data_IF_815368903975
#
_entry.id   IF_815368903975
#
_cell.length_a   1.000
_cell.length_b   1.000
_cell.length_c   1.000
_cell.angle_alpha   90.00
_cell.angle_beta   90.00
_cell.angle_gamma   90.00
#
_symmetry.space_group_name_H-M   'P 1'
#
loop_
_entity.id
_entity.type
_entity.pdbx_description
1 polymer ?
#
# COMPACT_ATOMS: atom_id res chain seq x y z
N UNK A 1 -6.40 -4.95 30.02
CA UNK A 1 -8.14 -5.31 29.09
C UNK A 1 -8.58 -3.67 28.10
N UNK A 2 -8.73 -3.12 28.54
CA UNK A 2 -9.89 -1.81 27.79
C UNK A 2 -8.42 -1.42 26.79
N UNK A 3 -7.25 -1.35 27.25
CA UNK A 3 -6.07 -0.67 26.71
C UNK A 3 -5.40 -1.60 25.77
N UNK A 4 -5.35 -2.35 25.60
CA UNK A 4 -5.11 -3.95 25.19
C UNK A 4 -5.72 -3.97 23.80
N UNK A 5 -7.64 -3.36 23.99
CA UNK A 5 -8.18 -3.92 22.93
C UNK A 5 -8.46 -2.57 21.88
N UNK A 6 -7.63 -1.73 22.85
CA UNK A 6 -7.97 -0.34 21.69
C UNK A 6 -6.73 -0.45 20.79
N UNK A 7 -5.81 -1.00 21.40
CA UNK A 7 -4.35 -1.23 20.60
C UNK A 7 -4.66 -2.22 19.54
N UNK A 8 -5.46 -3.27 19.94
CA UNK A 8 -5.57 -4.50 18.98
C UNK A 8 -5.97 -4.17 17.62
N UNK A 9 -7.63 -2.99 18.24
CA UNK A 9 -8.50 -2.56 17.48
C UNK A 9 -7.79 -1.69 16.12
N UNK A 10 -6.53 -0.40 16.68
CA UNK A 10 -5.86 0.21 16.01
C UNK A 10 -5.12 -0.58 15.19
N UNK A 11 -4.39 -1.52 15.42
CA UNK A 11 -3.28 -2.61 14.72
C UNK A 11 -4.01 -3.31 14.02
N UNK A 12 -5.23 -3.60 13.78
CA UNK A 12 -5.94 -4.22 13.31
C UNK A 12 -6.51 -3.64 11.77
N UNK A 13 -6.92 -1.90 12.51
CA UNK A 13 -7.26 -1.36 11.50
C UNK A 13 -6.47 -0.63 10.54
N UNK A 14 -5.27 -0.91 10.97
CA UNK A 14 -3.74 0.02 10.25
C UNK A 14 -3.34 -1.26 9.36
N UNK A 15 -3.64 -2.70 9.72
CA UNK A 15 -3.14 -3.92 8.71
C UNK A 15 -4.14 -4.20 7.84
N UNK A 16 -5.55 -3.67 7.64
CA UNK A 16 -6.39 -3.54 6.96
C UNK A 16 -6.48 -2.18 5.80
N UNK A 17 -5.67 -0.96 6.48
CA UNK A 17 -5.95 0.00 5.62
C UNK A 17 -4.89 0.53 5.11
N UNK A 18 -3.61 0.70 5.89
CA UNK A 18 -2.06 0.91 5.47
C UNK A 18 -1.85 0.28 4.17
N UNK A 19 -1.79 -1.00 4.00
CA UNK A 19 -0.69 -1.29 2.58
C UNK A 19 -1.90 -1.55 1.82
N UNK A 20 -2.91 -1.36 1.73
CA UNK A 20 -4.00 -1.17 0.67
C UNK A 20 -4.03 0.37 0.22
N UNK A 21 -3.81 1.57 0.97
CA UNK A 21 -3.61 2.66 0.85
C UNK A 21 -2.15 3.17 -0.07
N UNK A 22 -1.34 2.40 0.73
CA UNK A 22 -0.22 2.79 -0.65
C UNK A 22 -0.62 1.72 -1.51
N UNK A 23 -0.98 1.11 -2.05
CA UNK A 23 -1.28 0.45 -3.13
C UNK A 23 -1.92 1.13 -4.09
N UNK A 24 -2.78 1.75 -3.55
CA UNK A 24 -3.78 2.99 -4.21
C UNK A 24 -2.94 3.91 -4.86
N UNK A 25 -2.13 4.48 -3.95
CA UNK A 25 -1.28 5.35 -4.46
C UNK A 25 -0.09 4.92 -5.37
N UNK A 26 0.21 3.68 -5.48
CA UNK A 26 1.18 3.05 -6.77
C UNK A 26 0.20 2.74 -8.11
N UNK A 27 -0.89 2.49 -7.51
CA UNK A 27 -1.77 1.94 -8.68
C UNK A 27 -2.35 3.46 -9.51
N UNK A 28 -3.28 3.98 -8.70
CA UNK A 28 -3.36 5.20 -9.20
C UNK A 28 -3.16 6.80 -8.03
N UNK A 29 -1.80 6.77 -8.56
CA UNK A 29 -1.22 7.94 -7.99
C UNK A 29 -2.14 9.32 -8.42
N UNK A 30 -3.07 9.57 -9.50
CA UNK A 30 -3.38 10.95 -9.77
C UNK A 30 -4.81 11.20 -9.20
N UNK A 31 -4.97 11.92 -9.09
CA UNK A 31 -6.35 12.74 -8.66
C UNK A 31 -7.88 12.83 -9.73
N UNK A 32 -7.19 12.14 -10.64
CA UNK A 32 -8.46 12.07 -11.89
C UNK A 32 -8.43 10.90 -12.06
N UNK A 33 -7.90 9.74 -11.78
CA UNK A 33 -8.00 8.46 -11.68
C UNK A 33 -9.33 7.84 -11.04
N UNK A 34 -9.26 8.42 -9.66
CA UNK A 34 -10.46 7.77 -8.66
C UNK A 34 -10.44 8.70 -7.89
N UNK A 35 -11.59 8.83 -6.95
CA UNK A 35 -12.30 10.09 -5.99
C UNK A 35 -11.88 9.24 -4.31
N UNK A 36 -11.55 10.45 -3.54
CA UNK A 36 -11.23 9.84 -2.43
C UNK A 36 -12.21 8.34 -1.78
N UNK A 37 -13.40 8.56 -1.70
CA UNK A 37 -14.41 7.59 -1.56
C UNK A 37 -13.42 5.93 -2.16
N UNK A 38 -13.55 5.88 -3.49
CA UNK A 38 -13.23 5.17 -4.25
C UNK A 38 -11.79 4.56 -3.67
N UNK A 39 -10.89 5.63 -3.53
CA UNK A 39 -9.37 5.67 -2.93
C UNK A 39 -9.74 4.91 -1.39
N UNK A 40 -10.33 5.25 -0.78
CA UNK A 40 -10.67 4.70 0.91
C UNK A 40 -11.55 3.17 0.39
N UNK A 41 -12.19 2.69 -0.53
CA UNK A 41 -13.05 1.38 -0.32
C UNK A 41 -11.68 0.50 -1.26
N UNK A 42 -10.85 0.88 -2.33
CA UNK A 42 -9.75 0.24 -2.81
C UNK A 42 -8.56 0.03 -2.10
N UNK A 43 -8.47 1.11 -0.78
CA UNK A 43 -7.62 0.41 -0.03
C UNK A 43 -7.69 -0.64 1.24
N UNK A 44 -9.44 -1.08 1.30
CA UNK A 44 -9.72 -1.84 1.79
C UNK A 44 -9.36 -3.02 0.74
N UNK A 45 -10.19 -3.11 -0.34
CA UNK A 45 -9.78 -4.35 -1.45
C UNK A 45 -8.60 -5.04 -1.82
N UNK A 46 -7.59 -4.00 -1.57
CA UNK A 46 -6.26 -4.58 -1.91
C UNK A 46 -5.76 -4.68 -0.94
N UNK A 47 -5.83 -4.48 0.26
CA UNK A 47 -5.13 -4.79 1.81
C UNK A 47 -5.30 -6.47 2.21
N UNK A 48 -7.36 -6.55 1.69
CA UNK A 48 -7.68 -8.18 1.84
C UNK A 48 -7.13 -8.74 0.83
N UNK A 49 -6.87 -8.47 -0.87
CA UNK A 49 -7.10 -9.17 -1.70
C UNK A 49 -5.30 -9.47 -1.90
N UNK A 50 -4.17 -8.17 -1.56
CA UNK A 50 -2.79 -8.75 -1.88
C UNK A 50 -1.94 -9.13 -0.68
N UNK A 51 -2.30 -9.20 0.58
CA UNK A 51 -1.78 -9.11 1.63
C UNK A 51 -1.74 -11.13 1.99
N UNK A 52 -3.35 -11.78 1.58
CA UNK A 52 -3.24 -12.94 1.73
C UNK A 52 -2.84 -13.66 0.64
N UNK A 53 -2.35 -12.83 -0.91
CA UNK A 53 -2.17 -13.61 -1.81
C UNK A 53 -0.59 -13.65 -1.35
N UNK A 54 -0.11 -12.56 -1.22
CA UNK A 54 1.70 -12.52 -0.81
C UNK A 54 2.18 -13.86 0.31
N UNK A 55 1.08 -13.53 1.19
CA UNK A 55 2.09 -14.72 2.09
C UNK A 55 1.14 -15.95 1.63
N UNK A 56 0.56 -16.39 0.75
CA UNK A 56 -0.12 -17.52 0.29
C UNK A 56 1.30 -17.89 -0.40
N UNK A 57 1.85 -17.25 -1.76
CA UNK A 57 3.00 -17.72 -2.38
C UNK A 57 4.17 -17.63 -1.66
N UNK A 58 4.13 -16.96 -0.69
CA UNK A 58 5.52 -17.25 0.26
C UNK A 58 5.91 -18.23 1.19
N UNK A 59 4.53 -19.10 1.61
CA UNK A 59 4.15 -19.59 2.28
C UNK A 59 4.19 -21.21 0.79
N UNK A 60 3.86 -20.91 0.13
CA UNK A 60 3.53 -22.07 -0.84
C UNK A 60 4.39 -22.79 -1.85
N UNK A 61 5.37 -21.42 -2.28
CA UNK A 61 6.51 -21.47 -3.06
C UNK A 61 7.49 -21.56 -2.32
N UNK A 62 7.51 -20.79 -1.54
CA UNK A 62 9.01 -20.63 -1.07
C UNK A 62 9.35 -21.13 0.20
N UNK A 63 7.79 -22.13 0.93
CA UNK A 63 8.05 -22.82 2.52
C UNK A 63 7.87 -21.57 3.31
N UNK A 64 7.85 -20.88 3.31
CA UNK A 64 7.96 -20.10 4.90
C UNK A 64 7.03 -20.09 5.39
N UNK A 65 7.45 -20.37 6.77
CA UNK A 65 5.70 -20.63 7.76
C UNK A 65 5.16 -19.14 8.06
N UNK A 66 3.95 -19.17 7.96
CA UNK A 66 2.98 -18.37 8.44
C UNK A 66 3.05 -17.61 10.04
N UNK A 67 4.45 -16.79 10.04
CA UNK A 67 4.28 -16.62 11.47
C UNK A 67 4.34 -14.81 11.74
N UNK A 68 4.00 -14.68 12.84
CA UNK A 68 3.94 -12.72 12.60
C UNK A 68 5.14 -12.55 12.11
N UNK A 69 6.59 -12.81 12.45
CA UNK A 69 7.83 -12.20 11.63
C UNK A 69 7.83 -12.32 9.99
N UNK A 70 6.93 -13.22 9.54
CA UNK A 70 7.20 -13.45 7.97
C UNK A 70 6.23 -12.36 7.46
N UNK A 71 4.81 -12.37 8.11
CA UNK A 71 3.50 -11.95 7.68
C UNK A 71 4.18 -10.20 7.90
N UNK A 72 4.32 -9.63 8.78
CA UNK A 72 5.02 -8.57 9.42
C UNK A 72 5.82 -8.03 8.12
N UNK A 73 6.65 -9.07 7.95
CA UNK A 73 7.51 -8.58 6.42
C UNK A 73 7.24 -8.54 5.17
N UNK A 74 6.22 -8.95 4.85
CA UNK A 74 6.01 -9.12 3.97
C UNK A 74 4.67 -8.23 3.45
N UNK A 75 3.73 -7.80 5.18
CA UNK A 75 3.18 -6.35 4.73
C UNK A 75 3.81 -4.93 4.77
N UNK A 76 5.33 -4.77 5.28
CA UNK A 76 6.23 -4.07 4.96
C UNK A 76 6.82 -3.93 3.73
N UNK A 77 7.14 -4.86 3.19
CA UNK A 77 7.35 -5.53 1.73
C UNK A 77 6.67 -4.72 0.88
N UNK A 78 5.19 -4.71 1.29
CA UNK A 78 4.08 -4.39 0.11
C UNK A 78 4.34 -2.53 0.07
N UNK A 79 4.19 -2.52 1.49
CA UNK A 79 4.19 -0.80 1.65
C UNK A 79 5.24 -0.18 1.25
N UNK A 80 6.33 -1.00 1.35
CA UNK A 80 7.73 -0.12 0.26
C UNK A 80 7.93 0.22 -0.47
N UNK A 81 7.69 -1.30 -1.53
CA UNK A 81 7.60 -1.59 -2.66
C UNK A 81 6.37 -0.22 -3.12
N UNK A 82 4.94 -0.65 -2.77
CA UNK A 82 4.09 0.15 -3.25
C UNK A 82 4.60 2.22 -3.02
N UNK A 83 5.23 2.40 -1.98
CA UNK A 83 5.56 3.51 -2.06
C UNK A 83 6.80 4.03 -3.20
N UNK A 84 7.76 3.18 -3.44
CA UNK A 84 8.64 3.44 -3.85
C UNK A 84 8.02 3.46 -5.52
N UNK A 85 7.07 2.85 -5.87
CA UNK A 85 6.39 2.75 -7.08
C UNK A 85 5.50 4.42 -7.08
N UNK A 86 4.98 4.62 -5.95
CA UNK A 86 4.81 6.51 -6.16
C UNK A 86 5.14 7.22 -5.78
N UNK A 87 6.57 7.03 -5.24
CA UNK A 87 7.47 8.26 -5.79
C UNK A 87 8.33 8.15 -6.98
N UNK A 88 8.74 7.30 -7.31
CA UNK A 88 8.69 7.32 -9.11
C UNK A 88 7.84 7.93 -9.80
N UNK A 89 7.16 7.74 -9.85
CA UNK A 89 5.82 7.84 -10.75
C UNK A 89 5.07 9.49 -10.65
N UNK A 90 5.51 10.04 -9.43
CA UNK A 90 5.06 11.47 -8.59
C UNK A 90 6.60 12.20 -9.25
N UNK A 91 7.46 11.29 -9.92
CA UNK A 91 8.80 12.31 -10.39
C UNK A 91 9.59 12.74 -8.82
N UNK A 92 9.35 12.12 -7.64
CA UNK A 92 9.78 12.73 -6.65
C UNK A 92 11.18 12.06 -6.41
N UNK A 93 11.28 10.54 -6.79
CA UNK A 93 12.58 9.89 -6.84
C UNK A 93 12.72 9.57 -8.31
N UNK A 94 14.41 9.58 -8.92
CA UNK A 94 14.15 9.25 -10.09
C UNK A 94 15.32 7.60 -10.30
N UNK A 95 14.38 6.59 -10.27
CA UNK A 95 14.66 5.31 -10.36
C UNK A 95 14.64 4.64 -11.81
N UNK A 96 15.57 4.51 -12.51
CA UNK A 96 16.11 4.40 -13.65
C UNK A 96 14.85 2.55 -13.89
N UNK A 97 14.64 2.13 -13.37
CA UNK A 97 14.50 0.32 -13.50
C UNK A 97 13.25 0.94 -13.89
N UNK A 98 11.90 1.45 -12.90
CA UNK A 98 10.72 1.84 -12.64
C UNK A 98 10.54 3.06 -13.58
N UNK A 99 11.19 3.82 -13.72
CA UNK A 99 10.85 4.78 -14.67
C UNK A 99 10.78 3.75 -16.29
N UNK A 100 11.16 3.08 -16.38
CA UNK A 100 11.13 2.31 -17.71
C UNK A 100 9.53 1.90 -17.98
N UNK A 101 9.09 1.20 -16.69
CA UNK A 101 7.99 0.30 -16.90
C UNK A 101 6.65 1.41 -15.91
N UNK A 102 6.59 2.01 -15.24
CA UNK A 102 5.87 2.95 -14.95
C UNK A 102 5.57 4.32 -15.53
N UNK A 103 4.05 4.94 -16.40
CA UNK A 103 4.02 5.94 -16.81
C UNK A 103 3.80 7.03 -15.52
N UNK A 104 5.02 7.63 -15.94
CA UNK A 104 4.88 9.25 -15.07
C UNK A 104 3.50 9.76 -14.65
N UNK A 105 3.24 10.89 -14.28
CA UNK A 105 2.02 11.82 -13.71
C UNK A 105 2.78 13.12 -13.70
N UNK A 106 1.70 14.05 -14.54
CA UNK A 106 2.12 15.31 -14.35
C UNK A 106 1.90 15.36 -12.71
N UNK A 107 2.85 16.71 -12.10
CA UNK A 107 3.08 17.37 -10.82
C UNK A 107 1.70 18.09 -10.52
N UNK A 108 0.67 18.97 -11.55
CA UNK A 108 -0.63 19.31 -10.76
C UNK A 108 -1.63 17.79 -10.74
N UNK A 109 -1.43 16.84 -10.75
CA UNK A 109 -2.19 15.72 -10.76
C UNK A 109 -2.15 14.48 -9.92
N UNK A 110 -1.16 14.73 -9.05
CA UNK A 110 -0.66 14.29 -8.25
C UNK A 110 -1.57 14.02 -7.10
N UNK A 111 -1.85 12.95 -6.68
CA UNK A 111 -2.68 12.84 -5.32
C UNK A 111 -1.71 12.77 -4.00
N UNK A 112 -2.09 13.54 -2.79
CA UNK A 112 -0.47 13.89 -1.69
C UNK A 112 -0.84 12.36 -0.96
N UNK A 113 0.49 12.20 -0.62
CA UNK A 113 0.43 11.19 0.78
C UNK A 113 -0.38 11.29 1.65
N UNK A 114 -0.45 12.71 1.85
CA UNK A 114 -1.52 12.41 3.34
C UNK A 114 -2.91 13.55 2.61
N UNK A 115 -3.18 13.57 2.51
CA UNK A 115 -4.52 14.32 2.38
C UNK A 115 -5.17 15.55 3.18
N UNK A 116 -4.83 17.01 2.40
CA UNK A 116 -5.27 17.95 3.41
C UNK A 116 -6.77 18.00 3.11
N UNK A 117 -7.28 17.92 4.23
CA UNK A 117 -8.55 18.28 4.30
C UNK A 117 -8.73 19.62 4.38
N UNK A 118 -9.33 20.67 3.52
CA UNK A 118 -9.50 21.70 3.76
C UNK A 118 -11.44 21.58 4.04
#
# INVERSE_FOLDING_TARGET
>A
MALETVAGVIVFAAVLFVPGYFLTLAFFPSRKEIDLAERLTFSVVFSIGFLPLVVLVENQLLGMPIEFFSVFSSLLLIVVIALLIYLTRTQRLDLPVLNRIFPKVEAEDVFELIPKFK
#
